data_IF_439049511881
#
_entry.id   IF_439049511881
#
_cell.length_a   1.000
_cell.length_b   1.000
_cell.length_c   1.000
_cell.angle_alpha   90.00
_cell.angle_beta   90.00
_cell.angle_gamma   90.00
#
_symmetry.space_group_name_H-M   'P 1'
#
loop_
_entity.id
_entity.type
_entity.pdbx_description
1 polymer ?
#
# COMPACT_ATOMS: atom_id res chain seq x y z
N UNK A 1 35.16 -27.22 8.98
CA UNK A 1 34.17 -26.61 7.40
C UNK A 1 32.83 -27.99 7.55
N UNK A 2 33.09 -28.93 7.82
CA UNK A 2 32.14 -30.10 7.06
C UNK A 2 30.91 -30.81 8.31
N UNK A 3 31.12 -30.30 10.27
CA UNK A 3 30.40 -30.58 10.86
C UNK A 3 29.02 -29.89 10.89
N UNK A 4 29.36 -28.54 10.92
CA UNK A 4 27.75 -27.78 11.23
C UNK A 4 26.78 -28.04 9.52
N UNK A 5 27.24 -28.64 8.45
CA UNK A 5 25.88 -29.05 7.37
C UNK A 5 25.17 -29.94 7.60
N UNK A 6 26.11 -31.06 7.94
CA UNK A 6 25.37 -32.10 8.74
C UNK A 6 24.16 -32.30 9.36
N UNK A 7 24.58 -31.10 10.93
CA UNK A 7 23.98 -31.35 11.54
C UNK A 7 22.67 -30.42 11.06
N UNK A 8 22.43 -29.55 9.85
CA UNK A 8 21.43 -28.42 8.95
C UNK A 8 20.68 -29.47 8.60
N UNK A 9 21.30 -30.08 7.62
CA UNK A 9 20.51 -31.38 6.86
C UNK A 9 19.49 -32.34 7.64
N UNK A 10 20.05 -32.64 8.46
CA UNK A 10 19.34 -33.70 9.63
C UNK A 10 17.97 -32.69 10.35
N UNK A 11 18.59 -31.46 10.88
CA UNK A 11 17.33 -30.31 10.97
C UNK A 11 16.32 -30.79 10.06
N UNK A 12 16.87 -29.97 9.17
CA UNK A 12 15.76 -29.70 8.10
C UNK A 12 14.95 -31.12 7.54
N UNK A 13 15.69 -32.32 7.49
CA UNK A 13 15.12 -33.73 7.26
C UNK A 13 13.65 -34.13 8.41
N UNK A 14 14.03 -33.98 9.66
CA UNK A 14 13.04 -34.12 10.55
C UNK A 14 11.91 -33.23 10.93
N UNK A 15 12.30 -31.60 10.52
CA UNK A 15 11.59 -30.97 10.42
C UNK A 15 10.51 -30.75 9.22
N UNK A 16 10.93 -31.60 8.19
CA UNK A 16 10.04 -31.94 7.14
C UNK A 16 9.16 -33.18 6.82
N UNK A 17 9.89 -34.09 8.31
CA UNK A 17 9.11 -35.40 8.27
C UNK A 17 8.04 -34.85 9.78
N UNK A 18 8.63 -33.91 10.64
CA UNK A 18 6.97 -33.47 11.71
C UNK A 18 6.23 -32.17 11.07
N UNK A 19 6.52 -31.91 9.83
CA UNK A 19 5.81 -30.60 8.65
C UNK A 19 4.85 -31.95 8.23
N UNK A 20 5.14 -32.60 7.66
CA UNK A 20 4.13 -33.86 6.94
C UNK A 20 2.66 -34.45 8.01
N UNK A 21 3.29 -34.62 9.23
CA UNK A 21 2.16 -35.74 10.26
C UNK A 21 1.87 -34.17 11.12
N UNK A 22 1.94 -32.91 11.11
CA UNK A 22 1.64 -31.82 11.90
C UNK A 22 0.80 -31.04 11.04
N UNK A 23 1.41 -30.97 9.97
CA UNK A 23 0.27 -30.38 9.13
C UNK A 23 -0.57 -31.50 7.93
N UNK A 24 -0.74 -32.51 8.33
CA UNK A 24 -1.66 -33.39 8.06
C UNK A 24 -3.11 -33.07 9.64
N UNK A 25 -2.35 -33.30 10.48
CA UNK A 25 -3.03 -33.42 12.24
C UNK A 25 -4.16 -32.03 12.01
N UNK A 26 -3.53 -30.90 11.56
CA UNK A 26 -4.06 -29.71 11.63
C UNK A 26 -4.57 -29.15 10.55
N UNK A 27 -5.07 -30.54 9.38
CA UNK A 27 -5.57 -29.91 8.16
C UNK A 27 -6.63 -31.12 8.56
N UNK A 28 -6.50 -32.07 9.45
CA UNK A 28 -7.87 -32.94 10.19
C UNK A 28 -8.37 -32.06 10.86
N UNK A 29 -7.92 -31.34 11.51
CA UNK A 29 -8.66 -30.85 13.03
C UNK A 29 -9.40 -29.39 12.06
N UNK A 30 -8.69 -28.74 11.28
CA UNK A 30 -9.02 -27.44 10.17
C UNK A 30 -10.31 -27.79 9.69
N UNK A 31 -10.27 -28.78 8.80
CA UNK A 31 -11.40 -29.79 7.83
C UNK A 31 -12.82 -30.06 9.06
N UNK A 32 -12.50 -30.40 10.48
CA UNK A 32 -13.61 -30.39 11.18
C UNK A 32 -14.30 -29.71 11.84
N UNK A 33 -13.65 -28.14 12.24
CA UNK A 33 -13.89 -27.19 12.21
C UNK A 33 -14.70 -26.54 11.08
N UNK A 34 -14.25 -26.93 9.74
CA UNK A 34 -14.84 -26.45 8.63
C UNK A 34 -16.33 -26.67 8.38
N UNK A 35 -16.21 -27.87 8.81
CA UNK A 35 -17.79 -28.63 8.79
C UNK A 35 -18.57 -28.55 9.72
N UNK A 36 -18.26 -27.81 10.74
CA UNK A 36 -18.98 -27.45 11.54
C UNK A 36 -19.84 -26.09 11.45
N UNK A 37 -18.42 -25.05 10.13
CA UNK A 37 -18.77 -23.80 10.46
C UNK A 37 -20.00 -23.70 8.59
N UNK A 38 -19.99 -24.62 7.97
CA UNK A 38 -20.95 -24.82 7.12
C UNK A 38 -22.01 -24.66 7.49
N UNK A 39 -22.57 -25.38 8.44
CA UNK A 39 -23.48 -25.33 9.07
C UNK A 39 -24.66 -24.18 9.39
N UNK A 40 -24.17 -22.72 9.35
CA UNK A 40 -24.60 -21.81 9.61
C UNK A 40 -24.49 -20.90 8.67
N UNK A 41 -25.37 -21.24 7.69
CA UNK A 41 -25.56 -19.51 6.85
C UNK A 41 -27.07 -18.94 7.02
N UNK A 42 -27.18 -17.53 7.92
CA UNK A 42 -28.18 -17.08 7.24
C UNK A 42 -28.83 -16.70 6.07
N UNK A 43 -29.96 -16.51 5.33
CA UNK A 43 -30.29 -15.50 4.22
C UNK A 43 -30.65 -14.47 4.45
N UNK A 44 -29.44 -13.62 4.15
CA UNK A 44 -29.90 -11.90 4.58
C UNK A 44 -28.76 -11.16 3.65
N UNK A 45 -29.02 -10.55 2.96
CA UNK A 45 -27.83 -9.67 2.14
C UNK A 45 -26.57 -10.27 1.39
N UNK A 46 -26.42 -11.40 1.69
CA UNK A 46 -25.01 -12.54 0.74
C UNK A 46 -25.17 -12.45 -0.57
N UNK A 47 -26.23 -12.34 -0.27
CA UNK A 47 -27.01 -12.84 -2.39
C UNK A 47 -25.54 -11.97 -3.05
N UNK A 48 -25.89 -10.67 -2.98
CA UNK A 48 -25.49 -9.78 -4.06
C UNK A 48 -24.06 -9.93 -4.07
N UNK A 49 -22.99 -9.72 -2.93
CA UNK A 49 -22.06 -10.42 -2.90
C UNK A 49 -21.76 -11.40 -3.08
N UNK A 50 -21.91 -12.35 -2.82
CA UNK A 50 -22.04 -14.07 -3.22
C UNK A 50 -21.61 -13.90 -4.79
N UNK A 51 -23.39 -13.56 -5.58
CA UNK A 51 -23.34 -13.05 -6.51
C UNK A 51 -22.80 -12.41 -7.77
N UNK A 52 -21.92 -11.75 -7.05
CA UNK A 52 -20.61 -10.60 -7.85
C UNK A 52 -19.53 -11.31 -7.62
N UNK A 53 -19.19 -12.11 -6.47
CA UNK A 53 -17.76 -13.32 -6.34
C UNK A 53 -17.65 -14.05 -7.69
N UNK A 54 -19.61 -14.69 -7.53
CA UNK A 54 -19.56 -15.82 -8.61
C UNK A 54 -19.79 -15.40 -10.33
N UNK A 55 -19.93 -14.28 -10.63
CA UNK A 55 -20.60 -14.29 -11.83
C UNK A 55 -19.42 -13.84 -13.05
N UNK A 56 -17.73 -14.62 -12.55
CA UNK A 56 -17.08 -14.32 -13.32
C UNK A 56 -16.75 -12.76 -14.24
N UNK A 57 -16.73 -12.03 -13.41
CA UNK A 57 -16.77 -10.61 -13.96
C UNK A 57 -14.94 -10.20 -14.09
N UNK A 58 -15.49 -9.22 -15.51
CA UNK A 58 -13.90 -8.41 -15.67
C UNK A 58 -13.52 -7.00 -14.08
N UNK A 59 -12.95 -8.05 -13.78
CA UNK A 59 -12.64 -7.01 -12.07
C UNK A 59 -11.78 -5.79 -12.35
N UNK A 60 -11.57 -5.48 -13.78
CA UNK A 60 -10.93 -4.36 -14.35
C UNK A 60 -11.88 -2.98 -14.29
N UNK A 61 -13.07 -3.17 -14.30
CA UNK A 61 -14.36 -2.32 -14.84
C UNK A 61 -14.71 -1.62 -13.11
N UNK A 62 -14.19 -2.17 -11.99
CA UNK A 62 -14.91 -1.80 -10.96
C UNK A 62 -14.48 -0.44 -10.06
N UNK A 63 -15.12 0.82 -10.09
CA UNK A 63 -14.43 1.69 -9.66
C UNK A 63 -15.35 2.68 -8.54
N UNK A 64 -15.02 2.61 -7.34
CA UNK A 64 -15.78 3.55 -6.68
C UNK A 64 -16.05 4.82 -6.81
N UNK A 65 -16.79 5.26 -7.19
CA UNK A 65 -17.04 6.89 -7.78
C UNK A 65 -16.98 7.96 -6.25
N UNK A 66 -17.55 7.41 -5.17
CA UNK A 66 -17.73 8.73 -4.11
C UNK A 66 -17.34 7.48 -2.38
N UNK A 67 -16.89 8.13 -1.56
CA UNK A 67 -16.12 8.14 -0.53
C UNK A 67 -17.61 6.92 -0.02
N UNK A 68 -16.80 5.97 0.42
CA UNK A 68 -17.96 4.53 0.82
C UNK A 68 -16.63 4.31 2.15
N UNK A 69 -17.03 4.33 3.20
CA UNK A 69 -15.48 3.44 4.16
C UNK A 69 -15.94 2.04 4.09
N UNK A 70 -17.06 1.21 3.93
CA UNK A 70 -17.65 -0.33 3.70
C UNK A 70 -18.10 -0.13 1.86
N UNK A 71 -17.90 -1.20 1.51
CA UNK A 71 -18.42 -1.37 -0.02
C UNK A 71 -18.85 -2.79 -0.61
N UNK A 72 -19.99 -3.16 -0.29
CA UNK A 72 -19.44 -5.03 -0.62
C UNK A 72 -19.17 -5.43 -1.80
N UNK A 73 -20.06 -4.57 -2.67
CA UNK A 73 -19.64 -5.13 -4.48
C UNK A 73 -18.27 -4.54 -4.57
N UNK A 74 -17.86 -3.45 -4.03
CA UNK A 74 -15.73 -3.45 -4.49
C UNK A 74 -15.33 -4.51 -3.73
N UNK A 75 -15.58 -4.67 -2.56
CA UNK A 75 -15.05 -6.10 -1.62
C UNK A 75 -14.64 -7.11 -2.42
N UNK A 76 -16.38 -7.43 -3.15
CA UNK A 76 -16.08 -8.67 -3.80
C UNK A 76 -15.13 -8.81 -5.26
N UNK A 77 -15.52 -7.39 -6.27
CA UNK A 77 -14.41 -7.24 -6.94
C UNK A 77 -12.72 -7.38 -6.75
N UNK A 78 -12.57 -6.97 -5.41
CA UNK A 78 -10.88 -6.45 -4.96
C UNK A 78 -10.54 -8.44 -4.01
N UNK A 79 -11.21 -8.99 -3.89
CA UNK A 79 -11.18 -10.86 -3.37
C UNK A 79 -10.94 -11.23 -4.72
N UNK A 80 -11.87 -10.97 -6.05
CA UNK A 80 -11.77 -11.36 -7.48
C UNK A 80 -10.01 -11.54 -7.66
N UNK A 81 -9.87 -10.31 -7.58
CA UNK A 81 -8.62 -9.77 -8.36
C UNK A 81 -7.41 -9.96 -7.62
N UNK A 82 -7.87 -10.25 -6.38
CA UNK A 82 -6.39 -10.58 -5.40
C UNK A 82 -6.14 -12.06 -6.28
N UNK A 83 -7.10 -13.06 -6.51
CA UNK A 83 -6.80 -14.59 -7.17
C UNK A 83 -5.93 -14.11 -8.66
N UNK A 84 -6.10 -13.20 -9.17
CA UNK A 84 -4.95 -13.04 -10.58
C UNK A 84 -3.32 -13.29 -9.76
N UNK A 85 -3.23 -12.85 -8.92
CA UNK A 85 -1.66 -12.07 -8.52
C UNK A 85 -0.88 -13.46 -8.51
N UNK A 86 -0.87 -14.84 -7.93
CA UNK A 86 -0.40 -15.77 -8.12
C UNK A 86 -0.13 -16.33 -9.60
N UNK A 87 -0.90 -16.13 -10.13
CA UNK A 87 -0.55 -16.39 -11.96
C UNK A 87 0.18 -15.41 -12.32
N UNK A 88 0.22 -14.02 -11.59
CA UNK A 88 1.16 -13.09 -12.68
C UNK A 88 2.20 -13.26 -11.93
N UNK A 89 2.50 -13.59 -10.67
CA UNK A 89 3.63 -14.07 -10.12
C UNK A 89 4.87 -15.43 -10.80
N UNK A 90 3.84 -16.27 -10.85
CA UNK A 90 4.30 -17.46 -11.38
C UNK A 90 5.15 -17.21 -13.24
N UNK A 91 3.88 -16.64 -13.53
CA UNK A 91 3.96 -16.17 -15.30
C UNK A 91 5.39 -15.25 -15.08
N UNK A 92 5.68 -14.42 -14.69
CA UNK A 92 7.07 -13.69 -13.79
C UNK A 92 7.83 -14.43 -13.30
N UNK A 93 8.11 -15.42 -12.77
CA UNK A 93 9.59 -16.16 -12.21
C UNK A 93 9.66 -17.66 -13.18
N UNK A 94 8.78 -17.76 -13.94
CA UNK A 94 9.48 -18.82 -15.16
C UNK A 94 9.24 -18.63 -16.41
N UNK A 95 8.76 -16.80 -17.03
CA UNK A 95 9.02 -16.39 -18.14
C UNK A 95 9.62 -15.96 -18.20
N UNK A 96 10.07 -14.67 -17.39
CA UNK A 96 10.99 -13.45 -16.97
C UNK A 96 9.82 -12.35 -17.90
N UNK A 97 8.63 -12.72 -18.09
CA UNK A 97 7.61 -11.40 -18.84
C UNK A 97 6.85 -11.43 -17.61
N UNK A 98 7.05 -10.35 -17.35
CA UNK A 98 5.84 -9.01 -16.85
C UNK A 98 5.77 -8.40 -18.38
N UNK A 99 4.25 -8.53 -18.96
CA UNK A 99 3.94 -7.42 -20.11
C UNK A 99 4.36 -6.19 -20.14
N UNK A 100 5.00 -5.51 -19.28
CA UNK A 100 5.58 -4.37 -18.79
C UNK A 100 7.03 -3.88 -18.72
N UNK A 101 7.81 -5.19 -18.38
CA UNK A 101 9.40 -5.28 -18.06
C UNK A 101 10.14 -4.75 -19.61
N UNK A 102 9.28 -5.20 -20.62
CA UNK A 102 9.45 -4.78 -21.98
C UNK A 102 9.47 -3.31 -22.23
N UNK A 103 8.72 -2.62 -21.55
CA UNK A 103 8.97 -1.17 -21.37
C UNK A 103 9.93 -0.19 -21.03
N UNK A 104 10.47 -0.51 -19.94
CA UNK A 104 11.76 -0.22 -19.07
C UNK A 104 12.64 -0.43 -20.04
N UNK A 105 12.65 -1.32 -21.13
CA UNK A 105 13.86 -2.22 -21.70
C UNK A 105 15.09 -1.29 -21.68
N UNK A 106 15.97 -1.06 -21.22
CA UNK A 106 17.60 -0.95 -21.74
C UNK A 106 17.91 0.68 -22.71
N UNK A 107 17.00 1.95 -21.86
CA UNK A 107 17.90 3.23 -22.17
C UNK A 107 19.01 2.26 -21.39
N UNK A 108 20.05 2.90 -21.35
CA UNK A 108 21.50 3.23 -20.83
C UNK A 108 21.23 3.77 -19.70
N UNK A 109 20.59 3.91 -18.46
CA UNK A 109 20.55 4.84 -17.64
C UNK A 109 22.19 4.87 -17.31
N UNK A 110 22.52 6.17 -17.34
CA UNK A 110 23.90 5.88 -16.35
C UNK A 110 23.98 5.50 -15.29
N UNK A 111 24.88 5.10 -14.66
CA UNK A 111 25.49 4.14 -13.07
C UNK A 111 25.04 5.81 -12.09
N UNK A 112 23.61 4.72 -11.69
CA UNK A 112 23.29 5.68 -10.24
C UNK A 112 24.10 6.30 -9.52
N UNK A 113 24.36 7.71 -9.12
CA UNK A 113 25.18 8.36 -8.53
C UNK A 113 24.20 8.68 -7.04
N UNK A 114 25.17 8.57 -6.21
CA UNK A 114 24.31 9.10 -4.78
C UNK A 114 24.46 10.80 -4.73
N UNK A 115 23.73 11.49 -4.34
CA UNK A 115 23.51 12.46 -3.92
C UNK A 115 24.23 13.13 -2.67
N UNK A 116 24.49 14.15 -2.42
CA UNK A 116 24.90 14.52 -1.12
C UNK A 116 24.26 14.99 0.04
N UNK A 117 23.30 14.95 -0.21
CA UNK A 117 21.80 15.80 0.73
C UNK A 117 20.98 14.64 0.11
N UNK A 118 20.43 14.98 1.54
CA UNK A 118 18.93 13.76 1.70
C UNK A 118 17.82 14.67 1.01
N UNK A 119 17.30 14.16 0.55
CA UNK A 119 15.81 14.90 -0.11
C UNK A 119 14.89 15.58 0.45
N UNK A 120 14.63 15.20 1.88
CA UNK A 120 13.90 15.80 3.15
C UNK A 120 14.42 15.65 4.31
N UNK A 121 14.14 16.28 5.37
CA UNK A 121 14.12 15.61 7.12
C UNK A 121 13.24 15.67 7.30
N UNK A 122 12.09 14.37 8.11
CA UNK A 122 11.47 13.90 8.42
C UNK A 122 10.79 14.82 9.71
N UNK A 123 11.71 15.19 10.64
CA UNK A 123 11.59 16.16 11.78
C UNK A 123 11.01 17.42 11.28
N UNK A 124 12.14 17.81 10.63
CA UNK A 124 11.43 19.00 9.73
C UNK A 124 10.32 19.05 8.61
N UNK A 125 9.85 18.34 8.34
CA UNK A 125 8.64 18.08 7.83
C UNK A 125 7.64 17.40 8.38
N UNK A 126 7.61 16.95 9.67
CA UNK A 126 6.81 16.89 10.54
C UNK A 126 6.35 18.48 11.05
N UNK A 127 7.59 19.05 12.16
CA UNK A 127 7.60 20.06 12.13
C UNK A 127 6.48 21.29 11.41
N UNK A 128 6.92 21.04 9.94
CA UNK A 128 6.00 22.40 9.18
C UNK A 128 4.37 21.38 8.85
N UNK A 129 4.36 20.29 8.85
CA UNK A 129 2.84 20.02 8.61
C UNK A 129 2.19 20.16 10.05
N UNK A 130 2.91 20.15 11.32
CA UNK A 130 2.31 20.56 12.60
C UNK A 130 2.05 22.28 12.59
N UNK A 131 3.06 22.98 11.91
CA UNK A 131 2.71 24.14 11.52
C UNK A 131 1.77 24.83 10.82
N UNK A 132 1.07 24.04 9.70
CA UNK A 132 0.11 24.09 8.94
C UNK A 132 -1.23 24.01 9.63
N UNK A 133 -1.28 22.54 10.57
CA UNK A 133 -2.66 22.43 11.04
C UNK A 133 -3.04 23.59 12.23
N UNK A 134 -1.80 23.95 12.79
CA UNK A 134 -1.67 24.58 13.88
C UNK A 134 -2.30 26.19 13.56
N UNK A 135 -1.05 26.84 12.62
CA UNK A 135 -1.40 28.17 12.50
C UNK A 135 -1.83 29.25 10.74
N UNK A 136 -1.79 27.89 10.59
CA UNK A 136 -2.09 28.08 8.57
C UNK A 136 -3.71 28.08 8.68
N UNK A 137 -4.27 26.83 8.97
CA UNK A 137 -5.72 26.45 9.33
C UNK A 137 -6.38 25.89 11.12
N UNK A 138 -6.07 27.12 11.79
CA UNK A 138 -6.67 26.96 13.23
C UNK A 138 -7.90 26.72 13.76
N UNK A 139 -8.59 26.29 12.42
CA UNK A 139 -10.23 25.98 12.75
C UNK A 139 -10.57 24.61 11.98
N UNK A 140 -9.56 24.25 11.24
CA UNK A 140 -9.41 22.89 11.12
C UNK A 140 -8.61 21.52 12.43
N UNK A 141 -9.28 20.82 13.03
CA UNK A 141 -9.15 19.59 14.28
C UNK A 141 -8.41 19.11 13.88
N UNK A 142 -7.26 18.46 13.61
CA UNK A 142 -7.02 17.20 12.98
C UNK A 142 -7.50 15.70 13.80
N UNK A 143 -7.85 15.24 13.32
CA UNK A 143 -8.56 13.50 13.58
C UNK A 143 -7.78 12.30 12.83
N UNK A 144 -7.36 11.34 13.49
CA UNK A 144 -6.81 10.16 12.43
C UNK A 144 -7.98 10.05 11.64
N UNK A 145 -9.46 9.61 11.86
CA UNK A 145 -10.40 9.31 11.41
C UNK A 145 -10.31 8.16 10.91
N UNK A 146 -11.41 7.19 10.12
CA UNK A 146 -11.61 5.77 10.25
C UNK A 146 -11.21 4.81 9.06
N UNK A 147 -10.57 4.22 9.39
CA UNK A 147 -10.26 3.15 7.98
C UNK A 147 -11.34 2.85 6.67
N UNK A 148 -10.97 2.68 5.51
CA UNK A 148 -11.77 1.47 4.70
C UNK A 148 -11.73 0.23 5.35
N UNK A 149 -12.79 -0.14 5.42
CA UNK A 149 -13.27 -1.61 6.36
C UNK A 149 -13.75 -2.50 5.11
N UNK A 150 -13.53 -3.85 5.31
CA UNK A 150 -14.43 -4.73 4.97
C UNK A 150 -15.67 -4.64 5.14
N UNK A 151 -16.83 -5.05 4.52
CA UNK A 151 -18.05 -5.36 4.59
C UNK A 151 -18.06 -6.89 5.73
N UNK A 152 -19.15 -6.41 6.33
CA UNK A 152 -19.63 -7.43 7.45
C UNK A 152 -19.85 -8.95 6.63
N UNK A 153 -20.15 -9.01 5.04
CA UNK A 153 -20.05 -10.22 4.49
C UNK A 153 -18.88 -10.32 3.80
N UNK A 154 -17.93 -9.46 3.73
CA UNK A 154 -16.44 -9.68 3.07
C UNK A 154 -15.97 -10.53 4.90
N UNK A 155 -15.60 -10.19 6.03
CA UNK A 155 -15.29 -10.38 6.98
C UNK A 155 -15.67 -11.79 7.36
N UNK A 156 -17.59 -12.08 7.09
CA UNK A 156 -17.49 -13.22 7.70
C UNK A 156 -16.88 -14.70 6.56
N UNK A 157 -17.00 -14.29 5.25
CA UNK A 157 -16.47 -14.82 4.59
C UNK A 157 -15.03 -14.64 4.19
N UNK A 158 -14.03 -14.13 4.62
CA UNK A 158 -12.32 -14.12 4.57
C UNK A 158 -11.82 -15.32 4.62
N UNK A 159 -12.28 -15.68 6.56
CA UNK A 159 -11.97 -16.82 6.56
C UNK A 159 -11.96 -18.27 6.03
N UNK A 160 -12.87 -18.13 5.39
CA UNK A 160 -13.68 -19.21 4.40
C UNK A 160 -13.63 -19.40 2.82
N UNK A 161 -13.24 -18.14 2.49
CA UNK A 161 -13.05 -17.94 0.48
C UNK A 161 -11.69 -18.49 0.02
N UNK A 162 -10.93 -18.59 0.52
CA UNK A 162 -10.19 -19.15 0.23
C UNK A 162 -10.26 -20.85 0.04
N UNK A 163 -10.30 -21.06 1.30
CA UNK A 163 -11.15 -22.67 0.68
C UNK A 163 -12.11 -23.03 -0.12
N UNK A 164 -13.25 -21.87 -0.43
CA UNK A 164 -14.46 -22.15 -1.27
C UNK A 164 -13.81 -21.74 -2.61
N UNK A 165 -12.92 -21.15 -2.92
CA UNK A 165 -12.36 -20.05 -4.50
C UNK A 165 -11.30 -21.83 -5.22
N UNK A 166 -10.56 -21.98 -3.74
CA UNK A 166 -9.56 -23.66 -4.18
C UNK A 166 -10.52 -24.70 -4.34
N UNK A 167 -11.39 -25.11 -4.01
CA UNK A 167 -12.48 -25.84 -3.82
C UNK A 167 -13.12 -25.57 -5.51
N UNK A 168 -13.31 -23.99 -5.83
CA UNK A 168 -13.89 -24.20 -7.37
C UNK A 168 -12.62 -24.08 -8.38
N UNK A 169 -11.69 -23.96 -7.81
CA UNK A 169 -10.57 -23.95 -9.11
C UNK A 169 -9.95 -25.41 -8.77
N UNK A 170 -10.13 -26.55 -8.08
CA UNK A 170 -9.87 -28.01 -7.72
C UNK A 170 -10.99 -28.31 -8.88
N UNK A 171 -12.49 -27.96 -8.96
CA UNK A 171 -13.38 -28.55 -9.76
C UNK A 171 -13.79 -27.64 -10.80
N UNK A 172 -12.75 -27.12 -11.28
CA UNK A 172 -12.75 -26.03 -13.05
C UNK A 172 -13.54 -24.83 -13.09
N UNK A 173 -13.99 -24.66 -11.87
CA UNK A 173 -15.03 -23.42 -12.05
C UNK A 173 -14.79 -22.00 -11.79
N UNK A 174 -13.72 -21.84 -11.79
CA UNK A 174 -12.16 -21.13 -11.31
C UNK A 174 -11.06 -21.37 -11.97
N UNK A 175 -10.57 -20.40 -12.70
CA UNK A 175 -9.61 -20.35 -13.54
C UNK A 175 -8.23 -19.98 -12.48
N UNK A 176 -8.47 -19.33 -11.88
CA UNK A 176 -6.99 -18.53 -11.07
C UNK A 176 -6.95 -19.25 -9.63
N UNK A 177 -5.81 -19.30 -9.23
CA UNK A 177 -5.58 -20.25 -8.12
C UNK A 177 -5.78 -18.87 -6.42
N UNK A 178 -6.58 -19.44 -5.71
CA UNK A 178 -6.75 -18.22 -5.08
C UNK A 178 -5.58 -17.67 -3.98
N UNK A 179 -5.69 -16.76 -3.74
CA UNK A 179 -4.20 -16.07 -3.07
C UNK A 179 -4.93 -16.30 -1.76
N UNK A 180 -4.03 -16.79 -0.22
CA UNK A 180 -4.38 -16.76 0.96
C UNK A 180 -4.79 -14.97 1.49
N UNK A 181 -5.81 -15.14 1.98
CA UNK A 181 -6.51 -13.50 2.22
C UNK A 181 -6.24 -13.26 3.56
N UNK A 182 -5.30 -13.98 4.65
CA UNK A 182 -5.51 -14.42 5.99
C UNK A 182 -4.90 -12.90 6.72
N UNK A 183 -5.58 -12.32 7.51
CA UNK A 183 -5.47 -11.13 8.09
C UNK A 183 -4.81 -9.85 8.05
N UNK A 184 -5.05 -9.59 6.93
CA UNK A 184 -4.73 -8.40 6.02
C UNK A 184 -5.68 -7.65 5.69
N UNK A 185 -5.68 -6.20 6.24
CA UNK A 185 -6.51 -5.21 6.39
C UNK A 185 -6.38 -4.85 5.18
N UNK A 186 -7.75 -4.62 4.43
CA UNK A 186 -8.38 -3.70 2.78
C UNK A 186 -7.56 -2.74 2.59
N UNK A 187 -7.02 -2.10 3.53
CA UNK A 187 -5.93 -0.86 2.99
C UNK A 187 -4.85 -1.45 2.58
N UNK A 188 -4.05 -2.64 3.40
CA UNK A 188 -2.95 -3.51 3.64
C UNK A 188 -2.91 -4.08 1.80
N UNK A 189 -3.92 -4.68 1.73
CA UNK A 189 -3.94 -4.97 0.50
C UNK A 189 -4.05 -4.59 -0.76
N UNK A 190 -5.21 -3.02 -0.87
CA UNK A 190 -5.13 -1.85 -1.77
C UNK A 190 -3.34 -1.11 -1.89
N UNK A 191 -3.09 -0.84 -0.82
CA UNK A 191 -1.88 -0.32 -1.08
C UNK A 191 -0.94 -0.89 -1.77
N UNK A 192 -0.35 -2.72 -1.53
CA UNK A 192 0.25 -3.69 -1.81
C UNK A 192 -0.20 -4.06 -3.39
N UNK A 193 -0.99 -3.46 -3.67
CA UNK A 193 -1.65 -3.64 -5.37
C UNK A 193 -1.95 -2.32 -6.26
N UNK A 194 -1.50 -1.49 -5.82
CA UNK A 194 -1.62 -0.11 -6.09
C UNK A 194 -3.35 0.34 -6.34
N UNK A 195 -4.48 -0.01 -5.60
CA UNK A 195 -5.76 -0.21 -5.90
C UNK A 195 -6.80 0.64 -5.11
N UNK A 196 -5.70 1.32 -4.12
CA UNK A 196 -6.90 2.14 -2.99
C UNK A 196 -7.83 3.78 -3.96
N UNK A 197 -7.29 3.86 -5.20
CA UNK A 197 -7.74 4.87 -5.96
C UNK A 197 -8.72 4.33 -7.31
N UNK A 198 -9.15 2.26 -6.68
CA UNK A 198 -10.20 2.18 -7.05
C UNK A 198 -11.26 1.44 -6.01
N UNK A 199 -10.31 0.86 -4.98
CA UNK A 199 -11.66 0.54 -3.75
C UNK A 199 -11.18 1.19 -2.99
N UNK A 200 -10.68 2.13 -2.52
CA UNK A 200 -10.60 3.03 -1.17
C UNK A 200 -10.48 4.49 -1.45
N UNK A 201 -11.81 5.25 -2.32
CA UNK A 201 -11.82 6.38 -2.76
C UNK A 201 -12.04 7.46 -2.03
N UNK A 202 -11.72 8.50 -2.09
CA UNK A 202 -11.96 9.55 -0.91
C UNK A 202 -12.89 10.54 -1.33
N UNK A 203 -13.73 10.47 -2.96
CA UNK A 203 -13.92 11.64 -3.29
C UNK A 203 -13.61 12.71 -3.96
N UNK A 204 -12.39 13.49 -2.97
CA UNK A 204 -11.80 14.27 -3.21
C UNK A 204 -10.32 14.92 -4.14
N UNK A 205 -10.31 13.20 -5.13
CA UNK A 205 -9.00 12.85 -5.24
C UNK A 205 -9.38 14.24 -7.06
N UNK A 206 -9.99 14.08 -7.58
CA UNK A 206 -10.43 15.41 -8.55
C UNK A 206 -9.91 16.82 -8.22
N UNK A 207 -10.86 17.15 -6.65
CA UNK A 207 -10.82 18.31 -6.25
C UNK A 207 -9.08 18.91 -5.92
N UNK A 208 -8.62 18.03 -5.13
CA UNK A 208 -7.22 17.93 -4.73
C UNK A 208 -6.58 17.82 -6.53
N UNK A 209 -6.58 17.08 -7.45
CA UNK A 209 -5.84 17.63 -8.34
C UNK A 209 -6.24 19.24 -9.30
N UNK A 210 -7.26 19.23 -9.02
CA UNK A 210 -7.64 20.81 -9.99
C UNK A 210 -6.82 21.70 -8.94
N UNK A 211 -6.80 21.41 -7.59
CA UNK A 211 -5.95 22.44 -7.10
C UNK A 211 -4.62 22.37 -7.55
N UNK A 212 -3.97 21.00 -7.22
CA UNK A 212 -2.15 20.53 -7.88
C UNK A 212 -2.11 21.40 -8.62
N UNK A 213 -2.66 21.34 -10.03
CA UNK A 213 -2.78 21.85 -11.27
C UNK A 213 -2.73 23.39 -11.73
N UNK A 214 -2.89 23.84 -10.77
CA UNK A 214 -2.89 25.63 -10.38
C UNK A 214 -1.20 26.00 -9.96
N UNK A 215 -0.41 25.28 -9.23
CA UNK A 215 0.75 25.56 -9.27
C UNK A 215 1.58 25.17 -10.31
N UNK A 216 2.90 26.24 -9.72
CA UNK A 216 4.07 26.17 -10.87
C UNK A 216 4.55 24.81 -11.59
N UNK A 217 5.12 24.58 -11.97
CA UNK A 217 5.69 23.21 -12.74
C UNK A 217 7.03 22.83 -11.38
N UNK A 218 7.13 21.91 -11.36
CA UNK A 218 8.43 21.52 -9.67
C UNK A 218 8.12 22.66 -8.76
N UNK A 219 7.12 22.61 -8.17
CA UNK A 219 7.07 23.52 -6.73
C UNK A 219 6.36 22.88 -6.33
N UNK A 220 5.66 22.05 -5.94
CA UNK A 220 4.50 21.41 -4.91
C UNK A 220 5.32 20.94 -4.37
N UNK A 221 5.68 20.55 -2.80
CA UNK A 221 6.46 19.73 -2.03
C UNK A 221 5.49 19.17 -1.13
N UNK A 222 6.03 18.20 -0.59
CA UNK A 222 5.36 17.20 -0.03
C UNK A 222 3.64 18.11 1.09
N UNK A 223 4.56 19.08 1.70
CA UNK A 223 3.64 19.60 2.73
C UNK A 223 2.82 20.31 2.13
N UNK A 224 2.87 21.10 0.59
CA UNK A 224 1.67 21.29 -0.10
C UNK A 224 0.26 20.79 -0.22
N UNK A 225 0.76 19.53 -0.74
CA UNK A 225 -0.23 18.40 -1.43
C UNK A 225 -0.87 17.69 0.05
N UNK A 226 -0.02 17.62 1.55
CA UNK A 226 -0.56 17.55 2.10
C UNK A 226 -1.41 19.01 2.84
N UNK A 227 -1.31 19.97 2.70
CA UNK A 227 -1.87 21.16 2.83
C UNK A 227 -3.31 21.23 2.47
N UNK A 228 -3.24 21.22 0.79
CA UNK A 228 -4.44 20.89 0.39
C UNK A 228 -5.59 19.67 0.30
N UNK A 229 -5.23 18.88 0.27
CA UNK A 229 -5.88 17.33 0.83
C UNK A 229 -6.28 17.63 2.61
N UNK A 230 -5.42 17.98 3.30
CA UNK A 230 -5.84 18.40 4.96
C UNK A 230 -7.34 19.28 4.70
N UNK A 231 -7.27 20.48 3.94
CA UNK A 231 -8.46 21.61 3.60
C UNK A 231 -9.38 20.37 3.05
N UNK A 232 -9.16 19.93 1.87
CA UNK A 232 -9.89 19.02 1.35
C UNK A 232 -11.25 18.15 2.34
N UNK A 233 -10.39 17.15 3.41
CA UNK A 233 -10.73 16.16 4.17
C UNK A 233 -10.93 16.50 5.60
N UNK A 234 -11.11 18.09 5.73
CA UNK A 234 -11.55 19.03 7.35
C UNK A 234 -10.87 18.06 8.39
N UNK A 235 -9.22 17.59 8.07
CA UNK A 235 -8.71 17.57 9.12
C UNK A 235 -8.49 16.34 9.67
N UNK A 236 -9.30 15.10 8.46
CA UNK A 236 -9.23 13.27 8.70
C UNK A 236 -7.99 13.21 7.99
N UNK A 237 -6.76 12.65 8.59
CA UNK A 237 -5.38 12.33 8.43
C UNK A 237 -5.83 11.20 7.73
N UNK A 238 -6.41 9.95 8.00
CA UNK A 238 -6.36 9.01 7.06
C UNK A 238 -6.73 9.05 5.60
N UNK A 239 -8.04 9.89 5.85
CA UNK A 239 -8.33 10.61 4.44
C UNK A 239 -7.43 11.80 3.72
N UNK A 240 -6.98 12.43 4.78
CA UNK A 240 -6.09 13.40 3.89
C UNK A 240 -4.77 12.59 3.17
N UNK A 241 -4.04 11.91 3.45
CA UNK A 241 -2.93 11.27 3.53
C UNK A 241 -3.53 10.37 2.14
N UNK A 242 -4.84 9.15 2.58
CA UNK A 242 -5.26 8.90 1.32
C UNK A 242 -5.36 9.09 0.05
N UNK A 243 -6.06 10.52 0.53
CA UNK A 243 -6.58 11.14 -1.06
C UNK A 243 -4.98 11.80 -1.84
N UNK A 244 -3.71 12.29 -1.21
CA UNK A 244 -2.55 12.10 -1.43
C UNK A 244 -2.04 10.99 -2.36
N UNK A 245 -2.41 9.84 -1.84
CA UNK A 245 -1.87 8.67 -2.48
C UNK A 245 -2.95 8.33 -3.25
N UNK A 246 -4.06 8.30 -3.28
CA UNK A 246 -4.88 7.82 -4.54
C UNK A 246 -4.59 8.75 -6.03
N UNK A 247 -4.56 9.83 -5.50
CA UNK A 247 -3.92 11.28 -6.68
C UNK A 247 -2.63 10.69 -7.44
N UNK A 248 -1.92 9.66 -6.36
CA UNK A 248 -0.36 8.99 -7.08
C UNK A 248 -0.46 8.01 -7.40
N UNK A 249 -2.00 7.34 -7.28
CA UNK A 249 -1.73 5.63 -7.02
C UNK A 249 -2.84 5.89 -8.58
N UNK A 250 -3.26 6.24 -10.07
CA UNK A 250 -3.41 6.65 -10.88
C UNK A 250 -3.02 5.52 -11.93
N UNK A 251 -3.99 4.75 -12.23
CA UNK A 251 -3.85 3.39 -13.01
C UNK A 251 -2.24 3.40 -13.00
N UNK A 252 -1.82 2.39 -12.05
CA UNK A 252 0.18 2.23 -11.53
C UNK A 252 0.54 0.99 -13.15
N UNK A 253 -0.40 1.57 -13.98
CA UNK A 253 0.25 0.44 -15.25
C UNK A 253 0.23 1.29 -15.99
N UNK A 254 0.02 3.11 -16.60
CA UNK A 254 -0.14 3.34 -17.54
C UNK A 254 1.23 3.63 -18.10
N UNK A 255 1.59 2.90 -19.30
CA UNK A 255 2.69 3.54 -19.77
C UNK A 255 3.68 5.23 -20.06
N UNK A 256 2.88 5.94 -20.26
CA UNK A 256 3.04 7.02 -20.37
C UNK A 256 3.04 8.01 -18.67
N UNK A 257 3.17 7.08 -17.40
CA UNK A 257 3.34 7.78 -16.00
C UNK A 257 3.91 9.34 -16.14
N UNK A 258 5.22 8.87 -16.88
CA UNK A 258 6.16 10.32 -16.75
C UNK A 258 5.59 11.22 -17.65
N UNK A 259 3.93 11.20 -18.22
CA UNK A 259 4.27 12.52 -19.08
C UNK A 259 2.67 12.58 -18.34
N UNK A 260 2.00 12.30 -17.09
CA UNK A 260 1.32 12.82 -16.28
C UNK A 260 1.14 14.41 -16.16
N UNK A 261 0.27 15.13 -16.26
CA UNK A 261 0.26 16.91 -15.61
C UNK A 261 0.50 16.95 -13.98
N UNK A 262 0.34 16.01 -13.43
CA UNK A 262 0.20 16.03 -12.07
C UNK A 262 1.77 16.09 -11.92
N UNK A 263 2.47 15.17 -12.34
CA UNK A 263 4.01 14.72 -12.31
C UNK A 263 5.07 15.65 -12.42
N UNK A 264 4.42 16.74 -13.49
CA UNK A 264 5.51 18.05 -13.75
C UNK A 264 4.98 19.25 -12.69
N UNK A 265 4.25 18.89 -11.77
CA UNK A 265 4.11 19.71 -10.28
C UNK A 265 4.82 19.24 -9.37
N UNK A 266 5.11 18.21 -9.42
CA UNK A 266 5.76 17.82 -8.16
C UNK A 266 7.31 17.80 -8.21
N UNK A 267 8.09 18.02 -6.78
CA UNK A 267 9.29 18.60 -6.72
C UNK A 267 9.91 17.42 -6.83
N UNK A 268 11.37 17.45 -6.72
CA UNK A 268 12.03 16.33 -6.99
C UNK A 268 12.50 15.66 -5.46
N UNK A 269 12.40 14.46 -4.84
CA UNK A 269 12.15 13.69 -3.62
C UNK A 269 13.19 12.86 -3.80
N UNK A 270 13.98 12.38 -4.62
CA UNK A 270 14.74 11.37 -4.17
C UNK A 270 16.32 12.09 -4.30
N UNK A 271 17.42 11.01 -4.21
CA UNK A 271 18.72 11.66 -3.76
C UNK A 271 19.45 11.36 -4.73
N UNK A 272 19.23 11.41 -6.21
CA UNK A 272 19.94 11.26 -7.18
C UNK A 272 20.66 12.38 -7.62
N UNK A 273 22.13 12.30 -7.61
CA UNK A 273 23.03 13.81 -8.32
C UNK A 273 22.22 14.25 -9.23
N UNK A 274 21.76 13.62 -9.96
CA UNK A 274 21.02 14.28 -11.43
C UNK A 274 19.65 13.90 -11.33
N UNK A 275 18.48 14.18 -11.81
CA UNK A 275 17.14 13.95 -11.52
C UNK A 275 16.95 12.51 -12.54
N UNK A 276 16.99 11.23 -12.53
CA UNK A 276 17.16 10.25 -13.57
C UNK A 276 16.05 9.14 -13.15
N UNK A 277 15.44 9.17 -11.48
CA UNK A 277 14.69 8.38 -11.49
C UNK A 277 13.77 8.57 -11.26
N UNK A 278 12.75 7.36 -10.93
CA UNK A 278 10.94 7.35 -10.72
C UNK A 278 10.46 8.32 -9.88
N UNK A 279 10.57 9.85 -9.84
CA UNK A 279 10.03 10.45 -8.83
C UNK A 279 8.25 10.60 -8.67
N UNK A 280 8.13 9.60 -9.75
CA UNK A 280 6.57 9.69 -9.51
C UNK A 280 6.22 8.21 -8.39
N UNK A 281 7.03 7.63 -8.30
CA UNK A 281 7.07 6.14 -7.79
C UNK A 281 7.67 7.03 -6.48
N UNK A 282 8.44 7.87 -5.99
CA UNK A 282 9.32 8.05 -4.86
C UNK A 282 7.72 8.80 -3.69
N UNK A 283 7.22 9.59 -4.77
CA UNK A 283 5.98 9.80 -3.95
C UNK A 283 4.62 9.20 -3.44
N UNK A 284 4.50 8.33 -4.95
CA UNK A 284 3.22 7.06 -3.95
C UNK A 284 3.78 6.83 -3.04
N UNK A 285 5.14 5.79 -2.88
CA UNK A 285 6.10 5.15 -2.12
C UNK A 285 5.61 6.02 -0.69
N UNK A 286 6.27 7.09 -0.86
CA UNK A 286 6.03 8.41 0.43
C UNK A 286 4.88 8.04 0.96
N UNK A 287 3.38 8.38 -0.27
CA UNK A 287 2.62 9.15 0.70
C UNK A 287 1.71 7.75 1.07
N UNK A 288 2.17 6.77 0.94
CA UNK A 288 1.36 5.12 0.73
C UNK A 288 1.62 4.48 2.13
N UNK A 289 2.92 4.55 2.43
CA UNK A 289 3.75 4.02 3.52
C UNK A 289 3.68 5.13 4.88
N UNK A 290 3.49 6.09 4.58
CA UNK A 290 3.29 7.39 5.60
C UNK A 290 1.70 7.05 5.84
N UNK A 291 0.63 6.79 5.27
CA UNK A 291 -0.53 6.33 5.35
C UNK A 291 -0.45 5.10 6.26
N UNK A 292 0.05 4.21 5.88
CA UNK A 292 0.24 2.73 6.17
C UNK A 292 1.03 3.18 8.28
N UNK A 293 1.99 3.50 7.97
CA UNK A 293 2.69 4.04 9.35
C UNK A 293 1.48 4.75 10.44
N UNK A 294 0.33 5.46 9.91
CA UNK A 294 0.14 6.40 10.53
C UNK A 294 -1.16 5.44 11.28
N UNK A 295 -2.09 4.67 10.54
CA UNK A 295 -2.45 4.07 10.41
C UNK A 295 -2.35 2.75 11.59
N UNK A 296 -0.67 2.02 12.10
CA UNK A 296 -0.76 0.90 12.14
C UNK A 296 0.19 1.38 13.61
N UNK A 297 0.34 0.29 14.38
CA UNK A 297 1.27 0.54 15.52
C UNK A 297 2.55 0.40 15.17
N UNK A 298 3.53 0.56 15.61
CA UNK A 298 5.80 0.81 15.32
C UNK A 298 6.14 -0.84 14.46
N UNK A 299 5.27 -1.52 15.51
CA UNK A 299 5.93 -2.79 14.83
C UNK A 299 5.51 -3.34 13.59
N UNK A 300 4.30 -2.95 13.31
CA UNK A 300 3.39 -3.75 12.13
C UNK A 300 3.58 -3.20 10.98
N UNK A 301 4.13 -1.74 10.88
CA UNK A 301 4.42 -0.52 9.63
C UNK A 301 5.73 -0.76 9.22
N UNK A 302 7.26 -0.74 10.45
CA UNK A 302 8.76 -1.59 10.36
C UNK A 302 8.31 -2.93 8.94
N UNK A 303 7.28 -3.95 9.84
CA UNK A 303 7.66 -5.01 8.69
C UNK A 303 7.06 -5.15 7.64
N UNK A 304 6.11 -4.30 7.14
CA UNK A 304 5.54 -4.11 6.01
C UNK A 304 6.46 -3.11 5.45
N UNK A 305 7.26 -1.76 5.50
CA UNK A 305 8.46 -1.67 4.84
C UNK A 305 9.54 -2.61 4.51
N UNK A 306 9.32 -3.39 5.66
CA UNK A 306 10.88 -4.59 5.07
C UNK A 306 10.46 -5.33 3.96
N UNK A 307 8.60 -6.12 4.27
CA UNK A 307 8.14 -6.79 3.23
C UNK A 307 8.12 -6.33 1.83
N UNK A 308 8.57 -4.57 1.76
CA UNK A 308 8.02 -4.14 0.65
C UNK A 308 9.09 -4.32 -0.14
N UNK A 309 10.22 -3.33 0.38
CA UNK A 309 11.21 -3.61 0.37
C UNK A 309 12.18 -5.53 0.09
N UNK A 310 11.90 -6.01 0.35
CA UNK A 310 11.66 -7.55 -0.37
C UNK A 310 10.81 -7.67 -1.42
N UNK A 311 9.96 -7.39 -1.33
CA UNK A 311 8.87 -7.75 -2.62
C UNK A 311 9.64 -6.92 -3.82
N UNK A 312 10.36 -5.46 -3.67
CA UNK A 312 10.66 -5.05 -4.77
C UNK A 312 12.12 -5.11 -5.24
N UNK A 313 12.69 -6.06 -4.15
CA UNK A 313 14.25 -6.39 -4.28
C UNK A 313 13.99 -7.86 -5.45
N UNK A 314 13.04 -8.47 -5.35
CA UNK A 314 13.02 -9.88 -5.99
C UNK A 314 12.26 -9.46 -7.67
N UNK A 315 11.52 -8.21 -7.70
CA UNK A 315 10.61 -8.21 -8.84
C UNK A 315 12.06 -7.05 -10.19
N UNK A 316 12.50 -5.76 -9.00
CA UNK A 316 12.95 -4.74 -9.96
C UNK A 316 14.38 -5.06 -9.26
N UNK A 317 14.81 -5.92 -8.36
CA UNK A 317 16.25 -5.50 -7.72
C UNK A 317 16.40 -4.27 -6.97
N UNK A 318 17.83 -4.28 -6.55
CA UNK A 318 17.70 -2.91 -5.13
C UNK A 318 17.63 -1.90 -5.69
N UNK A 319 16.82 -1.40 -5.44
CA UNK A 319 16.23 0.26 -5.38
C UNK A 319 16.65 0.87 -4.02
N UNK A 320 18.18 1.04 -3.22
CA UNK A 320 18.10 2.18 -2.20
C UNK A 320 17.62 3.38 -2.42
N UNK A 321 17.01 4.20 -3.28
CA UNK A 321 16.30 4.85 -3.01
C UNK A 321 14.74 4.96 -2.85
N UNK A 322 14.39 4.27 -3.32
CA UNK A 322 13.03 3.70 -2.95
C UNK A 322 12.85 3.29 -1.13
N UNK A 323 13.76 2.25 -0.71
CA UNK A 323 14.09 1.76 0.33
C UNK A 323 14.05 2.98 1.20
N UNK A 324 14.73 3.99 0.75
CA UNK A 324 15.27 5.32 1.88
C UNK A 324 13.92 6.21 1.58
N UNK A 325 13.00 6.38 0.84
CA UNK A 325 11.75 6.75 0.91
C UNK A 325 10.36 6.25 1.79
N UNK A 326 10.64 4.87 1.48
CA UNK A 326 9.78 4.45 2.25
C UNK A 326 10.23 4.09 3.70
N UNK A 327 11.55 4.59 3.90
CA UNK A 327 12.26 4.48 5.55
C UNK A 327 11.81 6.07 5.95
N UNK A 328 11.72 6.89 5.15
CA UNK A 328 11.02 8.19 5.65
C UNK A 328 9.72 8.46 5.87
N UNK A 329 9.20 7.87 4.80
CA UNK A 329 7.36 7.65 5.02
C UNK A 329 7.31 6.87 6.17
N UNK A 330 7.55 5.71 6.61
CA UNK A 330 7.22 5.36 7.76
C UNK A 330 7.37 5.99 8.87
N UNK A 331 8.93 6.32 9.35
CA UNK A 331 9.19 7.65 10.20
C UNK A 331 8.12 8.77 10.24
N UNK A 332 8.14 8.86 9.41
CA UNK A 332 6.94 10.65 9.21
C UNK A 332 5.68 9.78 9.32
N UNK A 333 5.11 8.77 9.46
CA UNK A 333 3.75 8.30 9.61
C UNK A 333 3.51 8.10 10.95
N UNK A 334 4.77 7.40 12.00
CA UNK A 334 4.43 6.96 12.89
C UNK A 334 4.74 8.30 13.83
N UNK A 335 5.41 9.06 13.29
CA UNK A 335 5.97 10.47 14.71
C UNK A 335 4.61 11.62 14.20
N UNK A 336 3.91 11.61 13.40
CA UNK A 336 2.70 12.12 12.89
C UNK A 336 1.70 11.36 13.83
N UNK A 337 1.37 10.24 13.55
CA UNK A 337 0.82 9.39 14.83
C UNK A 337 1.08 9.91 16.11
N UNK A 338 1.92 9.67 17.14
CA UNK A 338 2.57 10.20 17.80
C UNK A 338 2.19 11.91 18.16
N UNK A 339 2.39 12.48 17.43
CA UNK A 339 2.08 13.98 17.82
C UNK A 339 0.80 14.07 18.04
N UNK A 340 -0.39 13.24 17.20
CA UNK A 340 -1.77 13.03 17.09
C UNK A 340 -2.33 12.78 18.78
N UNK A 341 -1.73 11.98 19.00
CA UNK A 341 -2.10 11.00 20.20
C UNK A 341 -1.34 11.64 21.43
N UNK A 342 -0.65 12.53 21.80
CA UNK A 342 -0.14 12.86 22.36
C UNK A 342 -0.74 14.76 22.86
N UNK A 343 -1.32 14.93 21.46
CA UNK A 343 -1.85 16.16 21.49
C UNK A 343 -0.78 17.65 21.40
N UNK A 344 0.63 16.89 20.88
CA UNK A 344 1.74 17.46 20.88
C UNK A 344 1.71 18.33 19.48
N UNK A 345 0.85 18.53 18.50
CA UNK A 345 0.38 19.41 17.41
C UNK A 345 -0.04 20.21 17.90
N UNK A 346 -0.68 20.95 19.00
CA UNK A 346 -0.64 21.98 19.13
C UNK A 346 0.21 22.52 19.97
N UNK A 347 0.91 21.38 21.16
CA UNK A 347 1.99 21.80 21.92
C UNK A 347 3.30 22.29 21.63
N UNK A 348 4.06 22.13 20.49
CA UNK A 348 5.37 22.35 20.12
C UNK A 348 4.70 23.58 18.97
N UNK A 349 6.07 24.57 19.42
CA UNK A 349 6.62 25.88 18.46
C UNK A 349 7.42 25.20 17.36
N UNK A 350 7.14 24.60 15.79
CA UNK A 350 8.28 24.18 15.06
C UNK A 350 9.40 24.83 15.32
N UNK A 351 10.58 24.26 15.44
CA UNK A 351 12.40 24.94 15.43
C UNK A 351 12.15 24.07 13.92
N UNK A 352 12.80 25.70 13.04
CA UNK A 352 13.15 24.88 11.56
C UNK A 352 12.11 24.10 10.93
N UNK A 353 11.53 24.66 9.97
CA UNK A 353 10.58 23.90 8.87
C UNK A 353 11.44 24.11 7.38
N UNK A 354 12.43 24.31 7.56
CA UNK A 354 13.15 24.25 5.92
C UNK A 354 13.40 22.91 5.83
N UNK A 355 12.82 22.18 5.51
CA UNK A 355 12.98 20.50 5.47
C UNK A 355 13.52 19.72 4.17
N UNK A 356 13.57 20.27 3.01
CA UNK A 356 14.20 20.41 1.66
C UNK A 356 15.15 20.07 1.46
N UNK A 357 16.75 18.99 1.03
CA UNK A 357 17.84 19.69 0.68
C UNK A 357 18.47 20.16 1.35
N UNK A 358 18.44 19.22 2.62
CA UNK A 358 18.86 19.21 3.88
C UNK A 358 20.76 18.62 3.66
N UNK A 359 21.64 18.95 4.05
CA UNK A 359 22.88 18.12 4.17
C UNK A 359 22.83 16.43 4.86
N UNK A 360 23.69 15.85 4.02
CA UNK A 360 23.80 14.60 4.68
C UNK A 360 24.74 14.77 5.94
N UNK A 361 24.17 14.28 7.00
CA UNK A 361 25.27 14.29 8.42
C UNK A 361 26.48 13.27 8.00
N UNK A 362 27.44 13.46 8.35
CA UNK A 362 29.02 12.96 7.97
C UNK A 362 28.52 11.68 8.88
#
# INVERSE_FOLDING_TARGET
MSTNIMLFLEIWVYLSVLKKKLFAVLAGLLALHLCALAQTASEGTGGVFLQTLEAGFDSERYFQHSLMMVDPVGDAHLLRQIDTIPIKLFSYLFHGTIPQAEASARAATPPYKTGTTVPFDADRLINKCSAIMRSEFPDIFPTLGEEHKWSPEAEEFLPRVFWHRLGRHLSGKQRDFPMPTLMRTKLFICLACGWTARYCCTGQEKALKERVMTYPDRSVQIHDLFAESYVLNGGNLYLTFLTCENLLAGIPHRRERARDPVQKKLSYIRIDSEEYGDNYGAWYHFFGIALYALMRTDFESVFVADAESFGSFFLEGPDRQEDLINHYGALFGQKLRGLLDNGGWWLTSPADTAYMNVPQKQ
#
